data_IF_885616139412
#
_entry.id   IF_885616139412
#
_cell.length_a   1.000
_cell.length_b   1.000
_cell.length_c   1.000
_cell.angle_alpha   90.00
_cell.angle_beta   90.00
_cell.angle_gamma   90.00
#
_symmetry.space_group_name_H-M   'P 1'
#
loop_
_entity.id
_entity.type
_entity.pdbx_description
1 polymer ?
#
# COMPACT_ATOMS: atom_id res chain seq x y z
N UNK A 1 3.03 -7.77 -11.77
CA UNK A 1 3.92 -6.40 -11.48
C UNK A 1 3.54 -5.55 -11.95
N UNK A 2 3.81 -4.37 -11.40
CA UNK A 2 3.20 -2.67 -12.31
C UNK A 2 4.46 -2.02 -11.67
N UNK A 3 4.19 -1.08 -13.02
CA UNK A 3 5.09 -0.15 -13.03
C UNK A 3 4.20 1.04 -12.68
N UNK A 4 5.02 2.36 -11.98
CA UNK A 4 4.81 3.84 -11.79
C UNK A 4 3.28 3.40 -10.61
N UNK A 5 3.23 2.43 -9.97
CA UNK A 5 2.31 2.71 -9.21
C UNK A 5 2.32 2.09 -7.34
N UNK A 6 3.28 2.41 -6.83
CA UNK A 6 3.71 2.64 -5.81
C UNK A 6 4.47 3.98 -4.80
N UNK A 7 4.18 4.97 -5.29
CA UNK A 7 4.49 6.37 -5.19
C UNK A 7 3.99 7.17 -5.21
N UNK A 8 3.66 7.97 -4.21
CA UNK A 8 3.32 9.21 -4.19
C UNK A 8 4.18 10.21 -3.52
N UNK A 9 4.39 11.46 -4.08
CA UNK A 9 4.86 12.86 -3.86
C UNK A 9 6.21 12.41 -2.95
N UNK A 10 6.95 11.47 -3.98
CA UNK A 10 8.34 11.06 -3.85
C UNK A 10 8.00 10.09 -2.62
N UNK A 11 7.44 9.64 -2.33
CA UNK A 11 7.37 8.52 -0.93
C UNK A 11 6.61 6.94 -1.60
N UNK A 12 6.93 6.32 -1.02
CA UNK A 12 6.38 4.95 -0.81
C UNK A 12 4.79 5.18 -0.57
N UNK A 13 4.09 4.40 -2.05
CA UNK A 13 2.70 4.37 -1.72
C UNK A 13 2.75 2.53 -1.37
N UNK A 14 1.82 2.40 0.14
CA UNK A 14 1.43 1.04 0.74
C UNK A 14 -0.13 1.02 0.82
N UNK A 15 -0.41 -0.13 0.74
CA UNK A 15 -2.08 -0.64 1.03
C UNK A 15 -2.09 -0.95 2.51
N UNK A 16 -3.55 -0.66 3.04
CA UNK A 16 -4.20 -0.74 4.50
C UNK A 16 -4.09 -2.11 4.95
N UNK A 17 -3.06 -2.26 6.10
CA UNK A 17 -2.72 -3.80 6.22
C UNK A 17 -1.65 -3.99 6.02
N UNK A 18 -0.65 -3.54 4.95
CA UNK A 18 0.30 -3.40 3.97
C UNK A 18 1.94 -3.14 5.36
N UNK A 19 2.63 -4.22 6.26
CA UNK A 19 3.89 -3.42 6.93
C UNK A 19 5.07 -3.84 6.05
N UNK A 20 6.09 -2.74 5.84
CA UNK A 20 7.33 -2.43 5.64
C UNK A 20 8.08 -3.57 6.41
N UNK A 21 8.58 -4.75 6.57
CA UNK A 21 9.61 -5.73 7.02
C UNK A 21 10.98 -5.18 7.09
N UNK A 22 11.36 -4.85 5.74
CA UNK A 22 12.86 -4.20 5.91
C UNK A 22 12.75 -2.79 4.79
N UNK A 23 13.65 -2.01 4.98
CA UNK A 23 14.32 -1.12 4.01
C UNK A 23 15.47 -0.92 3.85
N UNK A 24 15.46 -0.62 2.66
CA UNK A 24 17.11 -0.50 1.97
C UNK A 24 17.68 0.63 1.34
N UNK A 25 18.37 1.37 1.34
CA UNK A 25 19.08 2.59 0.61
C UNK A 25 19.61 2.30 -0.38
N UNK A 26 20.48 2.99 -1.32
CA UNK A 26 21.20 2.86 -2.25
C UNK A 26 21.30 1.65 -3.04
N UNK A 27 20.46 0.97 -3.56
CA UNK A 27 20.31 -0.28 -4.33
C UNK A 27 20.44 0.64 -5.84
N UNK A 28 21.13 0.03 -6.65
CA UNK A 28 20.70 -0.03 -7.84
C UNK A 28 19.60 -1.42 -8.54
N UNK A 29 18.73 -1.01 -9.45
CA UNK A 29 17.83 -1.72 -10.55
C UNK A 29 18.35 -1.60 -12.24
N UNK A 30 18.16 -2.77 -12.30
CA UNK A 30 19.16 -3.06 -13.65
C UNK A 30 17.97 -4.13 -14.42
N UNK A 31 17.59 -3.98 -15.73
CA UNK A 31 16.72 -4.69 -16.44
C UNK A 31 17.30 -5.25 -17.45
N UNK A 32 17.05 -6.54 -18.05
CA UNK A 32 16.97 -7.21 -19.29
C UNK A 32 15.75 -7.75 -19.73
N UNK A 33 15.58 -7.82 -20.96
CA UNK A 33 14.74 -8.17 -22.12
C UNK A 33 13.52 -7.45 -21.98
N UNK A 34 13.91 -6.05 -21.54
CA UNK A 34 12.76 -5.22 -21.43
C UNK A 34 14.16 -3.56 -22.18
N UNK A 35 14.14 -3.10 -23.06
CA UNK A 35 15.21 -1.99 -23.55
C UNK A 35 14.76 -0.85 -23.61
N UNK A 36 13.52 -0.44 -23.47
CA UNK A 36 12.73 0.86 -24.00
C UNK A 36 12.55 1.50 -22.03
N UNK A 37 11.68 3.08 -22.73
CA UNK A 37 11.29 3.96 -21.81
C UNK A 37 12.15 4.09 -20.48
N UNK A 38 10.75 3.40 -19.20
CA UNK A 38 10.99 3.40 -18.03
C UNK A 38 12.20 2.53 -17.89
N UNK A 39 12.52 1.31 -18.51
CA UNK A 39 13.67 0.06 -18.32
C UNK A 39 14.63 0.41 -18.79
N UNK A 40 15.30 1.37 -19.41
CA UNK A 40 16.38 1.55 -19.68
C UNK A 40 17.43 2.16 -19.07
N UNK A 41 18.49 1.35 -18.47
CA UNK A 41 19.40 2.18 -18.02
C UNK A 41 19.46 1.43 -16.77
N UNK A 42 20.41 1.81 -15.49
CA UNK A 42 20.64 1.68 -14.07
C UNK A 42 19.72 2.52 -13.46
N UNK A 43 18.46 2.31 -12.71
CA UNK A 43 17.67 3.13 -11.72
C UNK A 43 18.60 2.81 -10.53
N UNK A 44 18.36 4.09 -10.20
CA UNK A 44 19.73 4.25 -8.12
C UNK A 44 17.76 4.23 -7.61
N UNK A 45 17.78 3.94 -6.32
CA UNK A 45 16.84 4.20 -5.34
C UNK A 45 16.85 3.31 -4.37
N UNK A 46 15.52 3.41 -3.66
CA UNK A 46 15.32 2.92 -2.08
C UNK A 46 14.60 1.26 -2.46
N UNK A 47 14.52 0.23 -1.71
CA UNK A 47 13.87 -1.22 -1.94
C UNK A 47 13.31 -0.87 -0.68
N UNK A 48 12.14 -1.72 -0.85
CA UNK A 48 11.18 -1.63 0.99
C UNK A 48 10.90 -3.28 0.20
N UNK A 49 10.69 -4.29 1.53
CA UNK A 49 10.30 -5.52 1.64
C UNK A 49 9.27 -5.28 2.34
N UNK A 50 7.90 -5.88 1.86
CA UNK A 50 7.11 -5.47 2.45
C UNK A 50 6.39 -7.12 2.74
N UNK A 51 4.96 -7.47 3.43
CA UNK A 51 4.31 -8.11 4.03
C UNK A 51 3.61 -9.13 2.43
N UNK A 52 3.93 -8.34 1.67
CA UNK A 52 2.83 -8.96 0.38
C UNK A 52 3.71 -8.69 -0.83
N UNK A 53 4.88 -7.86 -1.13
CA UNK A 53 5.78 -7.44 -2.32
C UNK A 53 6.81 -6.80 -1.93
N UNK A 54 7.78 -6.73 -2.84
CA UNK A 54 9.26 -5.32 -3.09
C UNK A 54 8.33 -4.28 -3.13
N UNK A 55 8.98 -3.67 -3.19
CA UNK A 55 8.79 -2.02 -4.09
C UNK A 55 10.19 -1.82 -4.31
N UNK A 56 10.18 -1.14 -5.19
CA UNK A 56 11.19 -0.25 -5.73
C UNK A 56 11.05 1.13 -5.71
N UNK A 57 11.70 2.28 -5.24
CA UNK A 57 11.53 3.88 -5.31
C UNK A 57 12.48 3.96 -5.53
N UNK A 58 12.66 4.95 -7.44
CA UNK A 58 13.19 5.80 -7.36
C UNK A 58 13.87 6.99 -6.78
N UNK A 59 15.23 7.20 -6.93
CA UNK A 59 15.59 8.68 -5.77
C UNK A 59 15.56 9.49 -7.10
N UNK A 60 15.39 9.63 -8.15
CA UNK A 60 15.21 10.69 -9.64
C UNK A 60 13.76 10.38 -10.24
N UNK A 61 13.38 11.71 -9.46
CA UNK A 61 11.96 12.25 -10.12
C UNK A 61 11.87 12.30 -11.46
N UNK A 62 12.86 12.94 -12.31
CA UNK A 62 12.69 13.40 -13.77
C UNK A 62 13.09 12.15 -14.59
N UNK A 63 13.21 10.62 -13.91
CA UNK A 63 13.16 8.99 -14.36
C UNK A 63 11.55 8.86 -14.93
N UNK A 64 11.94 8.18 -16.19
CA UNK A 64 10.52 7.54 -16.74
C UNK A 64 9.74 6.19 -15.26
N UNK A 65 11.08 6.01 -14.86
CA UNK A 65 10.43 4.75 -13.65
C UNK A 65 10.26 5.36 -12.51
N UNK A 66 9.69 5.77 -11.24
CA UNK A 66 9.23 6.26 -10.40
C UNK A 66 9.52 5.32 -9.77
N UNK A 67 8.35 4.20 -9.49
CA UNK A 67 8.52 3.10 -8.68
C UNK A 67 8.05 1.59 -9.40
N UNK A 68 8.92 0.55 -8.99
CA UNK A 68 8.01 -0.73 -9.83
C UNK A 68 7.59 -1.38 -8.46
N UNK A 69 6.12 -2.36 -8.19
CA UNK A 69 5.42 -2.98 -7.58
C UNK A 69 6.12 -4.38 -7.63
N UNK A 70 6.85 -5.11 -6.75
CA UNK A 70 7.03 -6.40 -7.03
C UNK A 70 6.40 -7.71 -6.31
N UNK A 71 4.78 -7.94 -6.38
CA UNK A 71 3.97 -8.86 -5.81
C UNK A 71 5.05 -10.39 -5.68
N UNK A 72 4.84 -10.89 -4.52
CA UNK A 72 5.59 -12.24 -4.68
C UNK A 72 5.08 -13.23 -5.57
N UNK A 73 3.74 -13.45 -5.87
CA UNK A 73 3.38 -13.91 -6.88
C UNK A 73 3.64 -14.05 -8.19
N UNK A 74 4.30 -12.80 -8.54
CA UNK A 74 4.72 -12.78 -9.82
C UNK A 74 6.51 -12.83 -9.83
N UNK A 75 6.90 -13.33 -8.81
CA UNK A 75 7.89 -13.48 -8.87
C UNK A 75 8.27 -14.82 -9.35
N UNK A 76 9.58 -14.91 -10.29
CA UNK A 76 10.27 -16.31 -10.41
C UNK A 76 11.87 -16.15 -10.57
N UNK A 77 12.48 -17.43 -10.53
CA UNK A 77 13.78 -17.92 -10.43
C UNK A 77 14.19 -16.76 -9.72
N UNK A 78 14.30 -16.55 -8.74
CA UNK A 78 14.82 -15.64 -7.71
C UNK A 78 16.26 -16.18 -7.35
N UNK A 79 17.48 -15.13 -7.63
CA UNK A 79 18.52 -15.96 -6.96
C UNK A 79 19.37 -14.87 -6.44
N UNK A 80 20.24 -15.34 -5.39
CA UNK A 80 20.81 -14.64 -4.41
C UNK A 80 22.66 -14.75 -5.15
N UNK A 81 23.21 -13.42 -5.30
CA UNK A 81 24.35 -13.67 -5.85
C UNK A 81 25.46 -13.20 -5.34
N UNK A 82 26.69 -13.58 -5.12
CA UNK A 82 27.70 -13.22 -3.97
C UNK A 82 28.92 -13.52 -4.84
N UNK A 83 29.36 -12.29 -5.93
CA UNK A 83 30.89 -12.36 -6.74
C UNK A 83 31.68 -12.25 -5.67
N UNK A 84 32.88 -12.70 -5.84
CA UNK A 84 34.19 -12.41 -5.13
C UNK A 84 34.60 -11.05 -5.63
N UNK A 85 34.25 -10.15 -6.77
CA UNK A 85 34.37 -8.83 -6.63
C UNK A 85 33.43 -8.21 -6.88
N UNK A 86 33.29 -6.61 -6.14
CA UNK A 86 31.37 -6.32 -6.75
C UNK A 86 30.38 -6.70 -5.41
N UNK A 87 29.37 -5.81 -5.99
CA UNK A 87 28.60 -5.71 -4.75
C UNK A 87 27.66 -7.37 -5.17
N UNK A 88 27.11 -7.53 -3.49
CA UNK A 88 26.10 -8.94 -3.79
C UNK A 88 24.91 -8.01 -4.34
N UNK A 89 24.39 -9.51 -5.15
CA UNK A 89 22.71 -8.53 -5.79
C UNK A 89 21.98 -10.04 -5.97
N UNK A 90 20.93 -9.43 -5.93
CA UNK A 90 19.50 -10.33 -6.65
C UNK A 90 19.03 -10.23 -7.54
N UNK A 91 19.12 -11.30 -8.16
CA UNK A 91 18.24 -11.45 -9.69
C UNK A 91 16.84 -12.27 -9.72
N UNK A 92 16.34 -12.15 -11.07
CA UNK A 92 15.03 -12.86 -11.05
C UNK A 92 13.99 -12.59 -12.00
N UNK A 93 13.45 -13.61 -12.83
CA UNK A 93 12.12 -12.81 -13.21
C UNK A 93 10.96 -12.31 -12.94
N UNK A 94 10.41 -11.13 -13.52
CA UNK A 94 8.80 -10.72 -13.03
C UNK A 94 7.94 -10.94 -14.70
N UNK A 95 7.10 -10.90 -14.28
CA UNK A 95 5.39 -10.69 -15.10
C UNK A 95 4.81 -10.06 -14.89
N UNK A 96 4.75 -8.71 -15.98
CA UNK A 96 3.17 -7.84 -15.80
C UNK A 96 1.89 -8.73 -15.20
N UNK A 97 1.50 -7.80 -14.58
CA UNK A 97 0.04 -8.23 -14.29
C UNK A 97 -0.54 -7.27 -15.03
N UNK A 98 -2.06 -7.96 -15.38
CA UNK A 98 -3.36 -6.56 -16.29
C UNK A 98 -3.46 -5.68 -15.54
N UNK A 99 -3.18 -4.52 -16.37
CA UNK A 99 -3.32 -3.13 -16.09
C UNK A 99 -2.16 -2.30 -15.10
N UNK A 100 -1.28 -3.43 -15.31
CA UNK A 100 0.33 -2.91 -14.38
C UNK A 100 0.80 -1.83 -15.56
N UNK A 101 0.40 -1.33 -16.27
CA UNK A 101 1.48 0.14 -17.49
C UNK A 101 2.42 -0.71 -18.02
N UNK A 102 2.52 -1.65 -17.92
CA UNK A 102 3.67 -2.74 -18.89
C UNK A 102 3.31 -3.81 -19.41
N UNK A 103 3.73 -4.14 -20.48
CA UNK A 103 3.65 -5.75 -20.90
C UNK A 103 4.54 -6.64 -20.74
N UNK A 104 4.51 -8.08 -20.94
CA UNK A 104 5.34 -9.10 -20.95
C UNK A 104 5.62 -9.75 -20.07
N UNK A 105 7.73 -10.62 -19.46
CA UNK A 105 7.87 -10.53 -18.64
C UNK A 105 9.51 -9.81 -18.69
N UNK A 106 10.19 -9.42 -17.69
CA UNK A 106 11.73 -8.53 -17.72
C UNK A 106 12.47 -9.83 -16.98
N UNK A 107 13.44 -9.74 -17.04
CA UNK A 107 14.61 -9.96 -15.74
C UNK A 107 15.05 -8.90 -15.02
N UNK A 108 15.23 -8.70 -13.55
CA UNK A 108 15.61 -7.68 -12.75
C UNK A 108 17.04 -7.72 -12.20
N UNK A 109 17.52 -7.20 -12.10
CA UNK A 109 18.73 -7.44 -11.57
C UNK A 109 18.70 -6.04 -10.16
N UNK A 110 18.56 -6.43 -8.75
CA UNK A 110 18.63 -5.67 -7.58
C UNK A 110 20.13 -5.38 -7.23
N UNK A 111 21.31 -4.81 -7.22
CA UNK A 111 22.52 -4.51 -6.79
C UNK A 111 22.68 -3.47 -5.02
N UNK A 112 22.88 -4.08 -4.17
CA UNK A 112 22.86 -4.01 -2.95
C UNK A 112 24.41 -2.92 -2.21
N UNK A 113 24.91 -1.82 -2.74
CA UNK A 113 25.90 -1.04 -3.01
C UNK A 113 26.19 -1.16 -1.49
N UNK A 114 25.81 -1.13 -0.14
CA UNK A 114 25.89 -0.51 1.28
C UNK A 114 25.59 -2.15 1.75
N UNK A 115 25.64 -3.25 1.23
CA UNK A 115 25.58 -4.34 2.01
C UNK A 115 24.06 -4.78 2.57
N UNK A 116 23.86 -6.19 2.62
CA UNK A 116 22.70 -6.73 2.82
C UNK A 116 21.75 -7.07 2.12
N UNK A 117 22.55 -7.15 0.61
CA UNK A 117 21.52 -8.12 -0.39
C UNK A 117 21.38 -9.34 0.18
N UNK A 118 22.37 -10.44 1.15
CA UNK A 118 21.77 -11.55 1.24
C UNK A 118 20.82 -11.87 2.17
N UNK A 119 20.84 -10.94 3.20
CA UNK A 119 19.83 -10.75 4.24
C UNK A 119 18.32 -10.43 3.72
N UNK A 120 18.44 -9.25 2.92
CA UNK A 120 17.33 -8.81 2.07
C UNK A 120 16.80 -10.05 0.70
N UNK A 121 16.90 -10.96 0.61
CA UNK A 121 17.15 -11.83 -0.35
C UNK A 121 16.41 -13.21 0.11
N UNK A 122 16.95 -13.15 1.45
CA UNK A 122 16.76 -14.53 2.21
C UNK A 122 14.78 -14.28 2.72
N UNK A 123 15.34 -13.07 3.28
CA UNK A 123 13.75 -12.50 4.19
C UNK A 123 12.74 -12.10 3.12
N UNK A 124 12.98 -11.84 1.71
CA UNK A 124 12.18 -11.68 0.21
C UNK A 124 11.50 -13.00 0.42
N UNK A 125 12.65 -13.95 -0.13
CA UNK A 125 12.01 -15.30 -0.07
C UNK A 125 11.47 -16.20 1.06
N UNK A 126 11.96 -15.75 2.33
CA UNK A 126 10.98 -16.35 3.12
C UNK A 126 9.82 -16.05 3.72
N UNK A 127 9.44 -14.58 2.96
CA UNK A 127 8.29 -13.88 3.35
C UNK A 127 7.59 -14.50 1.83
N UNK A 128 7.91 -14.45 0.76
CA UNK A 128 7.21 -15.04 -0.55
C UNK A 128 6.44 -16.42 -0.08
N UNK A 129 7.56 -17.19 0.00
CA UNK A 129 6.84 -18.83 0.49
C UNK A 129 5.78 -18.72 1.99
N UNK A 130 5.89 -17.76 2.93
CA UNK A 130 4.97 -17.60 4.03
C UNK A 130 3.81 -16.98 3.19
N UNK A 131 3.65 -16.20 2.56
CA UNK A 131 2.50 -15.83 1.95
C UNK A 131 1.96 -16.51 0.76
N UNK A 132 2.66 -17.05 -0.06
CA UNK A 132 1.88 -17.95 -1.20
C UNK A 132 1.71 -19.59 -0.63
N UNK A 133 2.32 -19.88 0.17
CA UNK A 133 1.93 -21.34 0.99
C UNK A 133 0.96 -21.51 2.44
N UNK A 134 1.19 -20.48 3.36
CA UNK A 134 0.28 -20.58 4.60
C UNK A 134 -1.12 -19.79 4.12
N UNK A 135 -1.39 -20.38 2.91
CA UNK A 135 -3.11 -19.73 2.97
C UNK A 135 -4.14 -20.68 3.82
N UNK A 136 -3.92 -19.97 5.32
CA UNK A 136 -5.02 -20.60 6.23
C UNK A 136 -6.10 -21.21 5.72
N UNK A 137 -6.66 -20.95 4.68
CA UNK A 137 -8.16 -21.92 3.99
C UNK A 137 -8.02 -23.35 4.51
N UNK A 138 -6.67 -23.63 4.69
CA UNK A 138 -6.24 -25.14 4.82
C UNK A 138 -6.38 -26.52 3.76
N UNK A 139 -6.83 -25.62 2.50
CA UNK A 139 -6.82 -25.77 1.26
C UNK A 139 -5.55 -25.77 0.11
N UNK A 140 -4.91 -26.82 0.53
CA UNK A 140 -3.68 -27.40 -0.58
C UNK A 140 -3.61 -27.14 -1.88
N UNK A 141 -4.87 -27.46 -2.50
CA UNK A 141 -5.42 -27.08 -3.91
C UNK A 141 -4.99 -25.87 -4.57
N UNK A 142 -5.05 -24.68 -4.16
CA UNK A 142 -4.64 -23.74 -4.30
C UNK A 142 -3.61 -23.07 -3.78
N UNK A 143 -2.39 -23.78 -3.65
CA UNK A 143 -1.04 -23.24 -3.72
C UNK A 143 -0.75 -21.72 -5.00
N UNK A 144 -0.40 -21.07 -4.34
CA UNK A 144 -0.38 -19.27 -4.36
C UNK A 144 0.21 -19.05 -5.57
N UNK A 145 1.32 -19.98 -6.03
CA UNK A 145 2.39 -20.23 -6.81
C UNK A 145 1.66 -20.22 -8.43
N UNK A 146 0.86 -20.83 -9.03
CA UNK A 146 -0.05 -20.72 -9.93
C UNK A 146 -1.21 -20.41 -10.28
N UNK A 147 -2.05 -19.49 -9.40
CA UNK A 147 -2.66 -18.64 -9.92
C UNK A 147 -2.33 -17.50 -10.77
N UNK A 148 -2.92 -16.70 -11.95
CA UNK A 148 -2.53 -15.71 -12.82
C UNK A 148 -2.64 -14.28 -11.28
N UNK A 149 -1.54 -13.48 -11.92
CA UNK A 149 -1.67 -12.04 -10.48
C UNK A 149 -2.94 -11.17 -10.83
N UNK A 150 -4.15 -10.85 -9.99
CA UNK A 150 -4.76 -9.80 -10.24
C UNK A 150 -4.86 -8.55 -10.97
N UNK A 151 -5.53 -8.08 -11.91
CA UNK A 151 -5.12 -7.27 -12.43
C UNK A 151 -4.79 -5.81 -11.42
N UNK A 152 -3.54 -4.84 -11.61
CA UNK A 152 -3.98 -3.47 -10.80
C UNK A 152 -5.32 -3.23 -10.94
N UNK A 153 -5.27 -2.46 -10.11
CA UNK A 153 -6.62 -1.80 -9.84
C UNK A 153 -5.81 -0.62 -8.93
N UNK A 154 -6.30 0.62 -10.04
CA UNK A 154 -5.26 2.04 -9.15
C UNK A 154 -6.15 2.11 -7.48
N UNK A 155 -5.86 2.75 -6.74
CA UNK A 155 -6.02 3.27 -5.60
C UNK A 155 -7.38 4.52 -6.13
N UNK A 156 -8.81 4.29 -6.00
CA UNK A 156 -9.47 5.15 -5.97
C UNK A 156 -9.84 6.23 -5.94
N UNK A 157 -9.60 6.57 -4.41
CA UNK A 157 -10.11 7.77 -3.54
C UNK A 157 -9.17 7.26 -2.35
N UNK A 158 -8.83 8.83 -1.73
CA UNK A 158 -7.86 8.34 -0.12
C UNK A 158 -6.46 7.75 -0.13
N UNK A 159 -5.52 8.89 -0.13
CA UNK A 159 -4.76 8.90 0.58
C UNK A 159 -4.29 9.33 1.66
N UNK A 160 -3.59 8.73 2.58
CA UNK A 160 -2.71 9.63 4.10
C UNK A 160 -1.36 9.44 3.89
N UNK A 161 -0.89 10.36 4.88
CA UNK A 161 0.44 9.73 5.21
C UNK A 161 -0.06 8.85 6.80
N UNK A 162 0.95 7.65 6.48
CA UNK A 162 0.88 7.07 7.36
C UNK A 162 1.70 7.21 8.46
N UNK A 163 1.85 7.77 10.30
CA UNK A 163 2.32 7.33 10.92
C UNK A 163 3.15 6.32 11.33
N UNK A 164 4.66 6.04 11.85
CA UNK A 164 4.92 5.21 12.30
C UNK A 164 4.05 5.58 13.52
N UNK A 165 4.21 3.99 13.93
CA UNK A 165 4.60 2.50 13.83
C UNK A 165 3.79 1.88 12.64
N UNK A 166 2.14 2.66 12.35
CA UNK A 166 1.45 2.04 11.47
C UNK A 166 1.75 1.05 10.35
N UNK A 167 2.98 0.99 9.78
CA UNK A 167 3.32 0.25 8.50
C UNK A 167 4.65 -0.41 9.34
N UNK A 168 5.00 -0.47 10.65
CA UNK A 168 6.19 -1.55 11.35
C UNK A 168 5.77 -2.98 11.66
N UNK A 169 6.41 -3.82 11.38
CA UNK A 169 6.07 -5.06 11.69
C UNK A 169 6.14 -5.07 13.01
N UNK A 170 5.38 -6.48 13.86
CA UNK A 170 5.08 -6.55 15.29
C UNK A 170 6.24 -6.67 15.81
N UNK A 171 6.95 -6.85 17.26
CA UNK A 171 7.90 -7.36 17.32
C UNK A 171 7.84 -8.87 17.47
N UNK A 172 7.33 -8.84 17.91
CA UNK A 172 7.21 -10.76 17.88
C UNK A 172 7.45 -11.65 16.42
N UNK A 173 6.93 -10.98 14.82
CA UNK A 173 7.37 -11.32 14.14
C UNK A 173 6.00 -12.06 13.45
N UNK A 174 5.98 -12.36 12.65
CA UNK A 174 5.36 -13.82 12.01
C UNK A 174 5.76 -15.14 11.44
N UNK A 175 4.87 -15.98 12.19
CA UNK A 175 4.66 -17.51 11.88
C UNK A 175 6.23 -18.18 13.04
N UNK A 176 6.50 -17.25 14.42
CA UNK A 176 7.81 -17.59 14.68
C UNK A 176 9.34 -16.82 13.87
N UNK A 177 9.42 -16.29 12.81
CA UNK A 177 10.07 -15.79 12.04
C UNK A 177 10.33 -14.02 12.19
N UNK A 178 11.20 -13.57 12.63
CA UNK A 178 11.36 -12.05 12.62
C UNK A 178 12.25 -11.40 11.98
N UNK A 179 11.54 -10.93 10.82
CA UNK A 179 12.45 -9.81 10.08
C UNK A 179 13.76 -9.55 10.80
N UNK A 180 15.17 -9.51 9.86
CA UNK A 180 16.41 -9.25 10.74
C UNK A 180 16.71 -7.29 10.58
N UNK A 181 15.61 -6.75 11.08
CA UNK A 181 15.41 -5.29 11.04
C UNK A 181 16.93 -4.59 11.67
N UNK A 182 17.67 -5.67 12.60
CA UNK A 182 18.97 -4.81 13.08
C UNK A 182 19.80 -4.87 12.06
N UNK A 183 19.44 -5.89 10.64
CA UNK A 183 20.87 -5.46 9.34
C UNK A 183 20.45 -4.06 9.08
N UNK A 184 19.22 -3.14 9.19
CA UNK A 184 18.66 -2.81 8.34
C UNK A 184 18.29 -1.47 9.35
N UNK A 185 19.65 -1.12 9.76
CA UNK A 185 18.95 0.01 10.62
C UNK A 185 18.82 1.45 9.86
N UNK A 186 18.44 1.87 8.85
CA UNK A 186 17.74 2.61 8.03
C UNK A 186 16.50 2.30 8.40
N UNK A 187 15.86 4.21 8.05
CA UNK A 187 13.80 3.65 7.65
C UNK A 187 13.30 4.61 6.59
N UNK A 188 12.54 4.21 6.15
CA UNK A 188 12.13 5.21 5.41
C UNK A 188 11.88 6.41 5.63
N UNK A 189 12.39 7.74 4.91
CA UNK A 189 12.43 9.08 5.54
C UNK A 189 11.04 9.73 6.28
N UNK A 190 11.16 10.40 7.25
CA UNK A 190 9.63 11.06 7.63
C UNK A 190 8.96 11.37 6.79
N UNK A 191 7.66 11.21 7.03
CA UNK A 191 6.50 11.63 6.31
C UNK A 191 6.82 10.96 4.47
N UNK A 192 7.31 10.18 3.90
CA UNK A 192 7.60 9.61 3.05
C UNK A 192 6.89 8.47 2.95
N UNK A 193 5.94 7.64 3.82
CA UNK A 193 5.07 6.69 3.53
C UNK A 193 3.64 7.12 3.66
N UNK A 194 3.08 6.76 2.78
CA UNK A 194 1.30 7.02 1.95
C UNK A 194 0.56 5.80 1.97
N UNK A 195 -0.14 5.79 2.48
CA UNK A 195 -1.26 4.50 2.74
C UNK A 195 -2.63 4.37 1.85
N UNK A 196 -3.34 3.67 1.46
CA UNK A 196 -4.41 3.51 0.81
C UNK A 196 -5.01 3.32 1.73
N UNK A 197 -6.95 3.57 1.86
CA UNK A 197 -7.59 2.93 2.15
C UNK A 197 -7.96 1.44 1.61
N UNK A 198 -7.02 0.78 0.54
CA UNK A 198 -7.71 -0.59 -0.35
C UNK A 198 -6.55 -1.47 0.85
N UNK A 199 -7.49 -2.27 1.27
CA UNK A 199 -6.20 -3.95 0.92
C UNK A 199 -5.22 -3.75 -0.10
N UNK A 200 -4.53 -4.95 0.40
CA UNK A 200 -3.43 -5.09 -0.47
C UNK A 200 -4.37 -6.45 -1.71
N UNK A 201 -3.71 -6.05 -2.81
CA UNK A 201 -4.61 -7.45 -3.89
C UNK A 201 -3.84 -8.22 -3.87
N UNK A 202 -2.78 -8.98 -3.39
CA UNK A 202 -1.89 -9.87 -3.30
C UNK A 202 -1.84 -10.67 -2.11
N UNK A 203 -2.08 -12.06 -1.80
CA UNK A 203 -1.56 -12.48 -0.64
C UNK A 203 -0.48 -12.14 0.01
N UNK A 204 -0.34 -11.79 1.44
CA UNK A 204 0.66 -11.56 2.37
C UNK A 204 0.89 -12.24 3.53
N UNK A 205 1.71 -11.99 4.32
CA UNK A 205 2.30 -12.99 5.16
C UNK A 205 1.39 -12.61 7.08
N UNK A 206 0.06 -11.62 6.80
CA UNK A 206 -0.71 -11.15 7.70
C UNK A 206 -1.31 -11.93 7.84
N UNK A 207 -1.53 -12.27 9.43
CA UNK A 207 -2.96 -13.36 9.58
C UNK A 207 -4.26 -12.18 9.22
N UNK A 208 -5.18 -13.15 8.79
CA UNK A 208 -6.63 -12.15 8.41
C UNK A 208 -6.41 -11.83 7.12
N UNK A 209 -5.34 -11.30 6.18
CA UNK A 209 -5.27 -10.65 5.34
C UNK A 209 -5.61 -11.83 3.81
N UNK A 210 -6.93 -12.34 3.83
CA UNK A 210 -7.02 -12.95 2.55
C UNK A 210 -7.73 -12.48 1.64
N UNK A 211 -6.98 -11.92 0.66
CA UNK A 211 -7.09 -10.94 -0.58
C UNK A 211 -7.94 -11.92 -1.60
N UNK A 212 -9.30 -11.96 -1.19
CA UNK A 212 -10.61 -12.56 -2.18
C UNK A 212 -10.67 -11.80 -3.58
N UNK A 213 -10.97 -12.69 -4.08
CA UNK A 213 -11.59 -12.22 -5.52
C UNK A 213 -12.68 -10.95 -5.18
N UNK A 214 -12.95 -10.05 -6.27
CA UNK A 214 -13.72 -8.50 -5.67
C UNK A 214 -15.27 -9.29 -6.19
N UNK A 215 -15.27 -9.15 -4.33
CA UNK A 215 -16.79 -9.34 -4.05
C UNK A 215 -17.37 -9.72 -2.86
N UNK A 216 -16.45 -10.53 -2.15
CA UNK A 216 -16.70 -10.87 -0.75
C UNK A 216 -15.85 -10.14 0.22
N UNK A 217 -16.53 -9.31 0.89
CA UNK A 217 -16.51 -8.35 2.53
C UNK A 217 -15.22 -9.23 3.01
N UNK A 218 -13.76 -8.17 2.63
CA UNK A 218 -12.67 -9.21 3.95
C UNK A 218 -13.05 -8.11 4.71
N UNK A 219 -12.83 -9.48 5.99
CA UNK A 219 -12.85 -9.01 7.33
C UNK A 219 -11.76 -7.95 7.93
N UNK A 220 -12.56 -7.36 8.78
CA UNK A 220 -11.76 -6.29 8.96
C UNK A 220 -10.41 -6.74 10.09
N UNK A 221 -9.23 -6.37 10.16
CA UNK A 221 -8.08 -6.81 11.47
C UNK A 221 -9.09 -6.20 12.48
N UNK A 222 -8.51 -6.82 13.18
CA UNK A 222 -8.42 -6.82 15.00
C UNK A 222 -8.31 -5.22 15.29
N UNK A 223 -9.01 -4.40 15.15
CA UNK A 223 -8.70 -2.86 16.14
C UNK A 223 -7.56 -2.75 17.03
N UNK A 224 -6.56 -2.23 16.60
CA UNK A 224 -5.40 -1.85 17.57
C UNK A 224 -5.81 -1.07 18.73
N UNK A 225 -5.49 -1.34 19.58
CA UNK A 225 -6.06 -0.77 21.10
C UNK A 225 -5.52 0.40 21.13
N UNK A 226 -6.43 1.52 21.26
CA UNK A 226 -5.67 2.73 21.71
C UNK A 226 -5.40 3.39 22.96
N UNK A 227 -4.14 3.97 22.85
CA UNK A 227 -3.21 3.63 24.46
C UNK A 227 -4.25 4.30 25.11
N UNK A 228 -3.49 4.59 26.67
CA UNK A 228 -5.08 5.13 27.63
C UNK A 228 -5.21 6.64 27.78
N UNK A 229 -5.82 6.89 27.78
CA UNK A 229 -6.17 8.66 28.09
C UNK A 229 -6.34 8.92 29.61
N UNK A 230 -5.77 9.99 29.90
CA UNK A 230 -5.60 10.60 31.10
C UNK A 230 -6.82 11.30 31.33
N UNK A 231 -7.33 11.15 32.78
CA UNK A 231 -8.84 10.77 33.49
C UNK A 231 -9.46 12.60 33.45
N UNK A 232 -10.74 12.31 33.01
CA UNK A 232 -11.27 13.57 32.79
C UNK A 232 -12.66 13.70 33.29
N UNK A 233 -13.15 13.93 34.32
CA UNK A 233 -14.24 14.11 35.31
C UNK A 233 -15.56 13.71 34.70
N UNK A 234 -16.21 13.02 36.30
CA UNK A 234 -17.39 12.54 35.93
C UNK A 234 -18.90 13.59 36.35
N UNK A 235 -19.69 13.47 35.45
CA UNK A 235 -20.85 14.13 35.57
C UNK A 235 -22.54 13.41 34.87
N UNK A 236 -23.46 13.04 35.20
CA UNK A 236 -24.46 12.04 35.96
C UNK A 236 -25.19 11.40 35.44
N UNK A 237 -25.61 10.39 34.73
CA UNK A 237 -26.52 9.19 34.73
C UNK A 237 -28.00 10.18 34.26
N UNK A 238 -28.55 9.53 33.90
CA UNK A 238 -30.34 9.62 34.03
C UNK A 238 -30.72 8.82 32.71
N UNK A 239 -31.75 7.44 32.56
CA UNK A 239 -32.44 6.51 31.72
C UNK A 239 -33.82 7.55 31.53
N UNK A 240 -34.00 6.88 30.70
CA UNK A 240 -35.64 7.02 30.09
C UNK A 240 -35.94 7.11 28.95
N UNK A 241 -36.64 6.30 28.50
CA UNK A 241 -37.14 5.99 26.98
C UNK A 241 -38.40 6.70 26.79
N UNK A 242 -38.52 7.06 25.68
CA UNK A 242 -39.53 7.19 24.78
C UNK A 242 -39.90 8.06 23.12
N UNK A 243 -40.44 7.44 22.08
CA UNK A 243 -40.68 7.62 21.30
C UNK A 243 -41.49 9.46 20.75
N UNK A 244 -41.16 9.81 19.72
CA UNK A 244 -41.98 10.87 19.37
C UNK A 244 -40.81 11.80 18.50
N UNK A 245 -41.60 11.64 17.22
CA UNK A 245 -41.23 12.90 15.89
C UNK A 245 -42.36 14.07 15.95
N UNK A 246 -40.90 14.69 16.06
CA UNK A 246 -41.51 15.69 15.08
C UNK A 246 -40.27 17.26 14.93
N UNK A 247 -39.90 17.38 14.13
CA UNK A 247 -39.75 18.33 13.70
C UNK A 247 -38.50 19.96 14.23
N UNK A 248 -36.91 19.46 13.88
CA UNK A 248 -36.01 20.57 14.28
C UNK A 248 -35.00 20.94 12.81
N UNK A 249 -35.39 21.42 11.49
CA UNK A 249 -34.43 21.13 10.25
C UNK A 249 -33.46 22.37 10.84
N UNK A 250 -32.54 21.55 10.81
CA UNK A 250 -30.90 22.76 11.15
C UNK A 250 -31.00 23.01 9.71
N UNK A 251 -30.15 24.78 9.67
CA UNK A 251 -29.72 25.53 7.95
C UNK A 251 -28.52 24.67 7.26
N UNK A 252 -28.09 23.39 7.91
CA UNK A 252 -27.52 22.05 7.58
C UNK A 252 -28.67 21.69 6.50
N UNK A 253 -29.70 20.96 6.77
CA UNK A 253 -30.29 20.42 6.20
C UNK A 253 -31.75 21.20 5.08
N UNK A 254 -31.98 22.20 5.25
CA UNK A 254 -32.23 22.94 3.98
C UNK A 254 -31.56 23.27 2.83
N UNK A 255 -29.82 23.23 3.06
CA UNK A 255 -28.84 23.51 2.15
C UNK A 255 -28.62 21.73 1.45
N UNK A 256 -28.53 21.16 2.14
CA UNK A 256 -29.21 19.81 1.33
C UNK A 256 -30.22 19.78 0.57
N UNK A 257 -31.35 19.95 0.91
CA UNK A 257 -32.24 20.46 0.13
C UNK A 257 -32.42 20.71 -1.27
N UNK A 258 -31.67 21.95 -1.07
CA UNK A 258 -31.90 22.79 -2.58
C UNK A 258 -31.00 22.24 -3.15
N UNK A 259 -29.92 21.92 -2.84
CA UNK A 259 -28.54 21.26 -3.71
C UNK A 259 -29.25 19.62 -4.81
N UNK A 260 -30.45 18.84 -4.44
CA UNK A 260 -31.29 18.06 -4.64
C UNK A 260 -32.39 18.21 -6.03
N UNK A 261 -32.45 19.87 -5.86
CA UNK A 261 -33.32 20.42 -7.06
C UNK A 261 -32.98 20.58 -8.58
N UNK A 262 -31.49 20.13 -8.33
CA UNK A 262 -30.55 19.98 -9.64
C UNK A 262 -30.72 19.09 -10.80
N UNK A 263 -31.57 18.20 -10.31
CA UNK A 263 -30.66 17.02 -11.15
C UNK A 263 -31.35 17.18 -12.46
N UNK A 264 -31.12 17.21 -13.88
CA UNK A 264 -32.01 17.44 -15.11
C UNK A 264 -31.46 16.15 -15.63
N UNK A 265 -32.74 15.31 -16.11
CA UNK A 265 -33.09 13.60 -16.45
C UNK A 265 -33.16 14.57 -18.45
N UNK A 266 -31.92 13.27 -18.97
CA UNK A 266 -32.97 13.15 -20.13
C UNK A 266 -33.17 11.77 -20.65
N UNK A 267 -34.32 12.47 -21.11
CA UNK A 267 -35.46 10.65 -21.25
C UNK A 267 -34.78 9.84 -22.83
N UNK A 268 -33.41 10.51 -23.27
CA UNK A 268 -32.78 9.62 -24.28
C UNK A 268 -31.48 8.96 -23.83
N UNK A 269 -31.64 8.65 -22.92
CA UNK A 269 -30.45 8.11 -21.92
C UNK A 269 -30.56 7.70 -20.64
N UNK A 270 -31.50 6.96 -20.33
CA UNK A 270 -32.20 6.77 -19.12
C UNK A 270 -30.71 5.89 -17.80
N UNK A 271 -29.16 6.16 -18.41
CA UNK A 271 -28.35 5.42 -17.45
C UNK A 271 -27.47 6.23 -16.79
N UNK A 272 -27.90 7.74 -17.52
CA UNK A 272 -26.59 8.86 -16.98
C UNK A 272 -28.10 9.91 -16.24
N UNK A 273 -27.60 10.11 -14.73
CA UNK A 273 -27.72 11.26 -14.28
C UNK A 273 -26.80 12.30 -14.46
N UNK A 274 -26.90 13.56 -14.72
CA UNK A 274 -25.55 14.50 -15.05
C UNK A 274 -26.03 15.19 -13.14
N UNK A 275 -24.85 15.27 -12.38
CA UNK A 275 -25.02 16.28 -11.86
C UNK A 275 -23.80 17.21 -11.59
N UNK A 276 -23.82 18.31 -11.35
CA UNK A 276 -22.89 19.69 -11.90
C UNK A 276 -22.21 19.22 -10.69
N UNK A 277 -20.84 19.24 -10.27
CA UNK A 277 -19.76 19.50 -9.26
C UNK A 277 -20.35 20.92 -8.10
N UNK A 278 -20.22 21.11 -7.14
CA UNK A 278 -20.48 21.68 -6.23
C UNK A 278 -19.22 23.27 -6.44
N UNK A 279 -19.85 24.55 -6.26
CA UNK A 279 -19.11 25.41 -6.97
C UNK A 279 -18.10 25.82 -6.07
N UNK A 280 -17.59 25.48 -4.86
CA UNK A 280 -16.57 25.27 -3.64
C UNK A 280 -16.27 24.56 -3.41
N UNK A 281 -14.60 23.70 -3.95
CA UNK A 281 -13.64 22.97 -3.22
C UNK A 281 -12.86 23.92 -1.99
N UNK A 282 -13.19 23.84 -0.84
CA UNK A 282 -12.19 24.27 -0.05
C UNK A 282 -10.88 23.01 -0.25
N UNK A 283 -9.77 23.36 0.02
CA UNK A 283 -8.77 22.25 -0.10
C UNK A 283 -8.68 22.15 1.35
N UNK A 284 -8.01 20.93 1.70
CA UNK A 284 -8.19 20.73 3.68
C UNK A 284 -7.30 21.12 3.74
N UNK A 285 -7.38 21.46 5.42
CA UNK A 285 -6.22 21.95 5.93
C UNK A 285 -4.63 21.49 5.98
N UNK A 286 -3.21 22.30 5.57
CA UNK A 286 -2.06 21.38 5.99
C UNK A 286 -2.05 21.22 7.05
N UNK A 287 -0.96 20.78 7.64
CA UNK A 287 -0.61 20.19 9.10
C UNK A 287 -0.53 21.24 10.15
N UNK A 288 0.31 22.25 9.17
CA UNK A 288 0.90 23.78 9.66
C UNK A 288 -0.38 24.80 10.45
N UNK A 289 -1.63 24.32 9.41
CA UNK A 289 -3.04 24.96 10.24
C UNK A 289 -4.06 24.68 10.80
N UNK A 290 -3.82 23.46 10.92
CA UNK A 290 -4.27 22.85 12.47
C UNK A 290 -3.66 22.96 13.43
N UNK A 291 -2.40 22.96 13.53
CA UNK A 291 -1.07 23.37 15.04
C UNK A 291 -1.70 24.96 15.09
N UNK A 292 -2.00 25.97 14.40
CA UNK A 292 -1.97 27.62 15.14
C UNK A 292 -3.66 27.64 15.58
N UNK A 293 -4.75 27.15 15.26
CA UNK A 293 -5.64 27.51 16.05
C UNK A 293 -5.78 27.46 17.40
N UNK A 294 -5.18 27.63 18.52
CA UNK A 294 -5.07 27.64 19.91
C UNK A 294 -4.97 28.83 20.50
N UNK A 295 -4.64 29.61 19.80
CA UNK A 295 -4.35 31.07 20.55
C UNK A 295 -4.89 31.96 19.69
N UNK A 296 -6.63 32.00 19.92
CA UNK A 296 -7.36 33.17 19.43
C UNK A 296 -8.82 33.47 20.17
#
# INVERSE_FOLDING_TARGET
MSLNTAHLNGGVLIHNGEQILLFSEDVSLEWSGQEGGPFRGTKKGSIYLTTHRVIFLNKSSSDELQSFSFPFVTLSEVEIEQPVFGANYIKGKVRAQPNGNWLGEAKFKLTFKSGGAIEFGQSMLKAAHLALNFDISGDATRGGMQAPPPPYVPPQNQWYAAPPPAYAPPPQGYYGWVPPTNVFPSSPPAGAVFMTDNPPPYPGIVPGYQGGPPGYPAQAPPGYPSPPGYPGHQGPTTNHFQQGAHGNTSAADAKAAEAAQSAYYDPNRPQMAYVPPPAYYENPPSYNQATHKKDQ
#
